data_IF_718712580718
#
_entry.id   IF_718712580718
#
_cell.length_a   1.000
_cell.length_b   1.000
_cell.length_c   1.000
_cell.angle_alpha   90.00
_cell.angle_beta   90.00
_cell.angle_gamma   90.00
#
_symmetry.space_group_name_H-M   'P 1'
#
loop_
_entity.id
_entity.type
_entity.pdbx_description
1 polymer ?
#
# COMPACT_ATOMS: atom_id res chain seq x y z
N UNK A 1 -11.14 -11.98 -37.20
CA UNK A 1 -10.86 -10.93 -36.33
C UNK A 1 -10.15 -10.36 -37.54
N UNK A 2 -10.73 -9.05 -37.36
CA UNK A 2 -9.95 -7.67 -38.17
C UNK A 2 -8.60 -7.60 -37.98
N UNK A 3 -7.43 -7.23 -39.00
CA UNK A 3 -6.27 -7.40 -38.57
C UNK A 3 -5.92 -5.83 -38.10
N UNK A 4 -5.60 -5.67 -37.03
CA UNK A 4 -5.55 -4.44 -36.35
C UNK A 4 -3.93 -3.74 -36.40
N UNK A 5 -4.01 -2.96 -37.00
CA UNK A 5 -2.49 -2.10 -37.44
C UNK A 5 -2.24 -1.34 -36.01
N UNK A 6 -0.75 -1.62 -35.58
CA UNK A 6 -0.36 -0.97 -34.55
C UNK A 6 0.64 -0.07 -34.81
N UNK A 7 0.78 1.67 -33.93
CA UNK A 7 1.69 2.38 -34.10
C UNK A 7 2.36 2.90 -33.22
N UNK A 8 3.13 3.16 -32.87
CA UNK A 8 3.82 4.03 -32.17
C UNK A 8 3.68 5.75 -32.10
N UNK A 9 3.24 6.36 -30.79
CA UNK A 9 2.75 7.75 -31.15
C UNK A 9 3.71 8.53 -30.07
N UNK A 10 3.75 9.77 -30.55
CA UNK A 10 4.34 10.69 -29.35
C UNK A 10 3.29 11.85 -29.16
N UNK A 11 2.97 12.03 -28.09
CA UNK A 11 2.02 13.21 -27.82
C UNK A 11 2.86 14.53 -26.96
N UNK A 12 2.83 15.42 -28.10
CA UNK A 12 3.22 16.97 -27.22
C UNK A 12 2.44 17.44 -27.47
N UNK A 13 2.40 18.47 -26.01
CA UNK A 13 1.64 19.82 -25.65
C UNK A 13 1.88 20.92 -26.32
N UNK A 14 1.79 21.60 -26.67
CA UNK A 14 2.14 22.86 -28.37
C UNK A 14 1.73 23.94 -27.13
N UNK A 15 0.49 24.11 -26.55
CA UNK A 15 0.16 25.04 -25.19
C UNK A 15 -0.77 24.28 -24.27
N UNK A 16 -1.09 25.08 -23.13
CA UNK A 16 -1.73 24.36 -21.90
C UNK A 16 -3.35 24.16 -22.15
N UNK A 17 -3.70 23.98 -23.74
CA UNK A 17 -5.13 23.49 -24.09
C UNK A 17 -4.85 22.64 -25.33
N UNK A 18 -4.00 22.52 -25.80
CA UNK A 18 -3.81 21.63 -27.15
C UNK A 18 -2.36 20.67 -26.74
N UNK A 19 -2.98 19.33 -27.39
CA UNK A 19 -2.23 17.97 -27.38
C UNK A 19 -2.77 17.85 -28.59
N UNK A 20 -0.66 17.61 -29.39
CA UNK A 20 -0.68 17.19 -30.47
C UNK A 20 0.03 15.69 -30.25
N UNK A 21 -0.72 14.77 -31.66
CA UNK A 21 -0.46 13.04 -31.48
C UNK A 21 0.27 12.60 -32.75
N UNK A 22 1.47 12.64 -32.56
CA UNK A 22 2.25 12.29 -34.07
C UNK A 22 2.39 11.23 -34.24
N UNK A 23 2.22 10.05 -34.93
CA UNK A 23 2.68 8.55 -35.68
C UNK A 23 4.18 9.00 -36.10
N UNK A 24 4.71 8.03 -35.50
CA UNK A 24 6.10 8.05 -35.54
C UNK A 24 6.51 6.50 -36.41
N UNK A 25 5.76 5.47 -35.55
CA UNK A 25 6.32 3.89 -36.60
C UNK A 25 4.89 3.12 -36.98
N UNK A 26 5.19 2.03 -37.44
CA UNK A 26 3.99 1.12 -37.55
C UNK A 26 5.04 -0.03 -36.17
N UNK A 27 4.46 -0.26 -35.51
CA UNK A 27 4.88 -1.67 -35.14
C UNK A 27 4.44 -2.73 -34.61
N UNK A 28 5.07 -3.96 -34.14
CA UNK A 28 4.48 -5.38 -34.59
C UNK A 28 3.42 -6.23 -33.35
N UNK A 29 2.57 -6.77 -33.09
CA UNK A 29 1.91 -7.44 -32.05
C UNK A 29 2.84 -8.20 -31.01
N UNK A 30 4.24 -8.36 -31.48
CA UNK A 30 5.17 -9.18 -30.74
C UNK A 30 5.91 -7.78 -29.84
N UNK A 31 5.76 -6.72 -30.33
CA UNK A 31 6.73 -5.71 -29.49
C UNK A 31 5.57 -4.94 -28.83
N UNK A 32 4.39 -4.84 -29.17
CA UNK A 32 3.57 -4.84 -27.96
C UNK A 32 3.30 -5.44 -26.81
N UNK A 33 3.48 -7.02 -27.58
CA UNK A 33 3.14 -8.05 -26.27
C UNK A 33 4.37 -7.83 -25.33
N UNK A 34 5.74 -7.50 -25.49
CA UNK A 34 6.84 -7.71 -25.13
C UNK A 34 6.52 -6.03 -24.29
N UNK A 35 6.13 -4.93 -24.55
CA UNK A 35 5.55 -3.97 -23.69
C UNK A 35 4.60 -4.45 -23.16
N UNK A 36 3.69 -4.75 -22.85
CA UNK A 36 2.72 -5.43 -22.03
C UNK A 36 2.75 -6.28 -20.73
N UNK A 37 4.40 -7.18 -21.86
CA UNK A 37 4.51 -8.02 -20.30
C UNK A 37 5.73 -7.13 -19.32
N UNK A 38 6.53 -6.19 -20.10
CA UNK A 38 7.68 -5.28 -19.10
C UNK A 38 6.26 -4.59 -18.04
N UNK A 39 5.03 -4.17 -18.31
CA UNK A 39 4.23 -3.63 -17.59
C UNK A 39 3.32 -4.52 -16.38
N UNK A 40 3.79 -5.63 -16.39
CA UNK A 40 2.57 -6.18 -15.85
C UNK A 40 2.91 -6.00 -14.24
N UNK A 41 4.11 -5.81 -14.46
CA UNK A 41 4.43 -5.41 -12.98
C UNK A 41 3.81 -3.92 -12.05
N UNK A 42 3.06 -3.11 -12.81
CA UNK A 42 2.18 -2.23 -12.37
C UNK A 42 1.11 -1.88 -11.85
N UNK A 43 0.45 -3.46 -12.09
CA UNK A 43 -0.93 -3.84 -11.51
C UNK A 43 -0.08 -4.73 -10.29
N UNK A 44 1.10 -4.72 -9.80
CA UNK A 44 1.68 -5.06 -8.36
C UNK A 44 1.74 -4.13 -7.69
N UNK A 45 2.46 -2.80 -8.38
CA UNK A 45 2.57 -1.46 -7.61
C UNK A 45 1.22 -0.96 -7.33
N UNK A 46 0.14 -0.72 -8.05
CA UNK A 46 -0.94 -0.24 -7.65
C UNK A 46 -1.83 -1.08 -7.03
N UNK A 47 -1.65 -2.22 -6.57
CA UNK A 47 -2.29 -3.26 -5.91
C UNK A 47 -1.81 -3.03 -4.19
N UNK A 48 -0.44 -3.20 -4.25
CA UNK A 48 0.45 -3.28 -3.21
C UNK A 48 0.50 -1.35 -2.56
N UNK A 49 0.96 -0.67 -3.14
CA UNK A 49 0.62 0.46 -2.79
C UNK A 49 -0.38 1.28 -2.24
N UNK A 50 -1.79 0.59 -3.16
CA UNK A 50 -3.48 1.23 -2.39
C UNK A 50 -3.47 0.65 -1.43
N UNK A 51 -3.13 -0.52 -0.70
CA UNK A 51 -3.32 -1.69 0.37
C UNK A 51 -2.67 -0.77 1.47
N UNK A 52 -1.25 -0.36 1.54
CA UNK A 52 0.02 0.44 2.16
C UNK A 52 -0.73 1.53 2.06
N UNK A 53 -0.95 2.27 1.44
CA UNK A 53 -1.82 3.80 1.85
C UNK A 53 -2.91 3.88 2.57
N UNK A 54 -3.80 2.68 1.99
CA UNK A 54 -4.93 2.91 3.07
C UNK A 54 -4.69 1.98 4.87
N UNK A 55 -3.77 1.59 5.02
CA UNK A 55 -3.34 0.89 6.34
C UNK A 55 -2.72 2.23 7.04
N UNK A 56 -1.59 3.02 6.33
CA UNK A 56 -0.57 4.33 6.85
C UNK A 56 -2.64 5.65 7.44
N UNK A 57 -2.96 5.61 5.91
CA UNK A 57 -3.95 6.56 6.42
C UNK A 57 -5.26 6.11 7.47
N UNK A 58 -5.22 4.97 7.33
CA UNK A 58 -6.42 4.46 8.84
C UNK A 58 -5.56 4.46 10.37
N UNK A 59 -4.21 3.92 10.31
CA UNK A 59 -3.18 4.57 11.52
C UNK A 59 -3.32 6.11 11.63
N UNK A 60 -3.09 7.35 10.58
CA UNK A 60 -2.90 8.46 10.82
C UNK A 60 -4.29 9.02 11.29
N UNK A 61 -5.52 8.49 10.57
CA UNK A 61 -6.70 8.92 11.13
C UNK A 61 -7.12 8.27 12.12
N UNK A 62 -6.89 7.13 12.62
CA UNK A 62 -6.88 7.01 14.09
C UNK A 62 -6.26 7.30 15.11
N UNK A 63 -5.03 7.93 14.73
CA UNK A 63 -4.40 8.86 15.67
C UNK A 63 -4.82 10.25 15.93
N UNK A 64 -5.25 10.52 15.17
CA UNK A 64 -5.78 11.91 15.02
C UNK A 64 -7.34 11.97 15.55
N UNK A 65 -8.19 11.11 15.57
CA UNK A 65 -9.27 10.60 16.58
C UNK A 65 -8.59 10.67 17.81
N UNK A 66 -7.82 9.46 18.29
CA UNK A 66 -7.16 9.93 19.88
C UNK A 66 -6.69 11.28 19.99
N UNK A 67 -6.43 12.11 19.44
CA UNK A 67 -5.39 13.24 19.75
C UNK A 67 -6.08 14.26 20.36
N UNK A 68 -5.65 14.38 21.69
CA UNK A 68 -5.71 15.57 22.96
C UNK A 68 -6.53 16.58 22.20
N UNK A 69 -6.00 17.57 21.13
CA UNK A 69 -6.97 18.17 20.12
C UNK A 69 -7.88 17.63 19.87
N UNK A 70 -8.49 16.44 19.15
CA UNK A 70 -9.77 16.25 19.30
C UNK A 70 -10.68 15.56 20.30
N UNK A 71 -10.37 14.90 21.01
CA UNK A 71 -11.20 14.54 22.20
C UNK A 71 -11.40 15.87 22.71
N UNK A 72 -10.42 17.07 22.74
CA UNK A 72 -11.18 17.92 23.68
C UNK A 72 -12.22 18.78 22.48
N UNK A 73 -12.02 18.83 21.44
CA UNK A 73 -13.12 19.23 20.10
C UNK A 73 -14.25 18.35 20.35
N UNK A 74 -14.43 17.36 20.79
CA UNK A 74 -15.26 16.59 20.95
C UNK A 74 -15.73 16.26 22.05
N UNK A 75 -15.47 16.98 22.97
CA UNK A 75 -16.14 17.28 24.68
C UNK A 75 -16.78 18.69 24.01
N UNK A 76 -16.31 19.91 23.80
CA UNK A 76 -16.77 21.55 22.91
C UNK A 76 -18.06 21.27 22.21
N UNK A 77 -18.09 20.48 21.38
CA UNK A 77 -19.50 19.88 20.45
C UNK A 77 -20.83 19.26 21.15
N UNK A 78 -20.04 18.64 22.37
CA UNK A 78 -21.13 17.83 23.31
C UNK A 78 -21.66 16.70 22.68
N UNK A 79 -20.61 16.09 22.07
CA UNK A 79 -20.73 14.48 21.18
C UNK A 79 -21.43 13.70 22.51
N UNK A 80 -21.90 12.49 22.24
CA UNK A 80 -22.18 11.69 23.43
C UNK A 80 -21.36 10.84 23.47
N UNK A 81 -21.00 10.61 24.83
CA UNK A 81 -19.47 9.58 25.29
C UNK A 81 -20.41 8.52 24.63
N UNK A 82 -20.88 7.58 23.99
CA UNK A 82 -21.51 6.60 23.43
C UNK A 82 -21.04 6.81 21.76
N UNK A 83 -21.15 7.99 21.13
CA UNK A 83 -20.79 7.69 20.04
C UNK A 83 -19.41 8.29 19.88
N UNK A 84 -18.53 9.29 20.96
CA UNK A 84 -16.79 8.96 21.22
C UNK A 84 -16.43 7.81 20.79
N UNK A 85 -16.60 7.19 22.00
CA UNK A 85 -16.15 5.15 22.30
C UNK A 85 -16.60 4.74 20.88
N UNK A 86 -18.03 4.96 19.86
CA UNK A 86 -18.26 4.09 18.86
C UNK A 86 -17.22 4.57 17.40
N UNK A 87 -17.10 5.58 17.69
CA UNK A 87 -16.00 6.49 17.01
C UNK A 87 -14.77 5.68 17.01
N UNK A 88 -13.82 5.96 18.16
CA UNK A 88 -12.92 5.40 18.53
C UNK A 88 -12.33 3.93 18.25
N UNK A 89 -13.78 3.16 18.36
CA UNK A 89 -13.25 1.54 18.30
C UNK A 89 -13.63 1.65 16.40
N UNK A 90 -14.24 2.00 15.80
CA UNK A 90 -14.67 2.22 14.26
C UNK A 90 -13.33 2.77 13.95
N UNK A 91 -12.56 3.71 14.20
CA UNK A 91 -11.07 3.89 13.99
C UNK A 91 -9.94 2.97 14.09
N UNK A 92 -9.90 2.48 15.60
CA UNK A 92 -8.86 1.16 15.40
C UNK A 92 -9.29 -0.25 14.52
N UNK A 93 -10.46 -0.41 14.87
CA UNK A 93 -11.32 -1.67 13.97
C UNK A 93 -10.14 -1.56 12.37
N UNK A 94 -10.59 -0.31 11.80
CA UNK A 94 -10.30 -0.09 10.57
C UNK A 94 -9.02 -0.61 10.01
N UNK A 95 -8.11 0.33 11.24
CA UNK A 95 -6.83 0.36 11.32
C UNK A 95 -6.28 -1.37 11.13
N UNK A 96 -6.73 -2.02 12.32
CA UNK A 96 -6.48 -3.20 12.53
C UNK A 96 -6.32 -4.21 11.54
N UNK A 97 -7.73 -4.01 11.07
CA UNK A 97 -8.59 -4.58 9.64
C UNK A 97 -7.20 -4.98 8.55
N UNK A 98 -7.40 -3.42 8.53
CA UNK A 98 -6.35 -2.91 7.15
C UNK A 98 -4.91 -3.94 7.21
N UNK A 99 -4.36 -3.97 8.56
CA UNK A 99 -3.14 -4.21 8.89
C UNK A 99 -2.96 -5.85 8.33
N UNK A 100 -3.98 -6.42 8.77
CA UNK A 100 -4.23 -8.10 8.59
C UNK A 100 -4.96 -8.09 6.93
N UNK A 101 -5.52 -7.35 6.37
CA UNK A 101 -5.35 -7.50 4.67
C UNK A 101 -4.16 -7.38 3.96
N UNK A 102 -3.59 -6.05 4.46
CA UNK A 102 -2.39 -6.04 3.61
C UNK A 102 -1.07 -7.11 4.31
N UNK A 103 -0.74 -7.73 4.85
CA UNK A 103 -0.06 -8.93 5.06
C UNK A 103 -1.00 -10.30 4.09
N UNK A 104 -2.24 -9.98 4.45
CA UNK A 104 -2.58 -11.37 3.78
C UNK A 104 -2.84 -11.10 1.63
N UNK A 105 -2.51 -9.77 1.86
CA UNK A 105 -2.13 -9.49 -0.06
C UNK A 105 -1.02 -10.18 -0.42
N UNK A 106 -0.14 -9.06 0.42
CA UNK A 106 1.20 -10.06 0.12
C UNK A 106 1.40 -11.08 0.02
N UNK A 107 1.31 -12.24 0.92
CA UNK A 107 1.02 -13.62 1.15
C UNK A 107 0.48 -14.26 -0.26
N UNK A 108 -0.97 -13.79 -0.64
CA UNK A 108 -1.83 -14.14 -1.34
C UNK A 108 -1.18 -13.96 -3.24
N UNK A 109 0.24 -12.65 -2.92
CA UNK A 109 0.04 -12.48 -4.35
C UNK A 109 1.52 -13.07 -4.61
N UNK A 110 2.73 -13.47 -3.61
CA UNK A 110 3.88 -13.65 -3.63
C UNK A 110 3.55 -15.50 -3.39
N UNK A 111 2.46 -16.31 -3.08
CA UNK A 111 1.97 -17.14 -3.58
C UNK A 111 1.50 -17.86 -4.87
N UNK A 112 0.96 -16.61 -5.33
CA UNK A 112 0.37 -16.20 -7.02
C UNK A 112 1.54 -16.17 -7.99
N UNK A 113 2.56 -15.74 -7.63
CA UNK A 113 3.72 -14.72 -8.71
C UNK A 113 4.98 -15.06 -8.46
N UNK A 114 5.16 -15.26 -6.96
CA UNK A 114 6.70 -15.28 -7.16
C UNK A 114 7.15 -16.78 -6.59
N UNK A 115 8.50 -16.87 -6.87
CA UNK A 115 8.81 -18.26 -5.81
C UNK A 115 8.39 -18.45 -4.73
N UNK A 116 8.66 -19.64 -4.63
CA UNK A 116 8.79 -20.25 -3.03
C UNK A 116 9.52 -19.59 -2.41
N UNK A 117 10.75 -19.66 -3.13
CA UNK A 117 11.90 -18.75 -1.56
C UNK A 117 11.61 -17.53 -1.52
N UNK A 118 10.65 -16.75 -2.44
CA UNK A 118 10.79 -15.64 -2.37
C UNK A 118 9.52 -15.39 -0.84
N UNK A 119 8.23 -16.80 -1.04
CA UNK A 119 7.04 -16.93 0.19
C UNK A 119 8.41 -17.27 1.62
N UNK A 120 9.08 -18.06 1.45
CA UNK A 120 9.66 -18.36 3.07
C UNK A 120 10.11 -17.20 2.98
N UNK A 121 11.14 -16.25 2.51
CA UNK A 121 11.76 -15.19 2.81
C UNK A 121 10.58 -13.88 3.33
N UNK A 122 9.83 -14.11 3.29
CA UNK A 122 8.88 -12.59 3.34
C UNK A 122 8.07 -13.59 4.80
N UNK A 123 8.28 -14.64 4.67
CA UNK A 123 7.59 -15.03 6.04
C UNK A 123 8.71 -15.11 7.28
N UNK A 124 9.43 -15.19 6.68
CA UNK A 124 11.19 -15.05 7.77
C UNK A 124 11.06 -13.71 8.31
N UNK A 125 10.87 -12.90 7.25
CA UNK A 125 10.27 -11.10 7.90
C UNK A 125 9.53 -10.90 8.78
N UNK A 126 8.53 -11.53 8.51
CA UNK A 126 6.86 -11.27 9.71
C UNK A 126 7.41 -12.39 10.60
N UNK A 127 8.23 -13.71 10.73
CA UNK A 127 8.92 -13.62 11.97
C UNK A 127 9.40 -13.66 12.62
N UNK A 128 10.53 -12.87 12.48
CA UNK A 128 11.77 -11.63 13.32
C UNK A 128 10.89 -10.40 12.76
N UNK A 129 9.91 -9.68 12.67
CA UNK A 129 8.92 -8.70 13.20
C UNK A 129 8.13 -9.11 14.21
N UNK A 130 7.34 -10.41 14.24
CA UNK A 130 7.05 -10.96 15.75
C UNK A 130 8.01 -10.90 16.49
N UNK A 131 9.28 -11.78 16.08
CA UNK A 131 10.04 -11.81 17.24
C UNK A 131 10.27 -10.36 18.39
N UNK A 132 10.69 -9.65 17.16
CA UNK A 132 11.64 -8.76 17.74
C UNK A 132 10.57 -6.97 17.99
N UNK A 133 9.75 -7.14 17.90
CA UNK A 133 8.56 -5.91 17.47
C UNK A 133 7.21 -6.05 18.08
N UNK A 134 7.36 -5.31 18.99
CA UNK A 134 6.04 -5.85 20.12
C UNK A 134 4.47 -4.57 19.25
N UNK A 135 5.00 -3.89 18.50
CA UNK A 135 4.25 -3.46 17.84
C UNK A 135 3.48 -4.32 17.12
N UNK A 136 4.02 -5.27 16.17
CA UNK A 136 4.41 -6.22 15.13
C UNK A 136 2.83 -7.07 15.86
N UNK A 137 3.27 -7.79 17.04
CA UNK A 137 2.93 -8.74 17.53
C UNK A 137 1.20 -8.24 18.18
N UNK A 138 1.36 -7.45 18.75
CA UNK A 138 0.42 -6.61 18.97
C UNK A 138 -1.19 -6.84 18.12
N UNK A 139 -0.25 -6.05 16.98
CA UNK A 139 -1.52 -5.29 15.98
C UNK A 139 -1.54 -7.09 15.00
N UNK A 140 -0.77 -7.53 14.87
CA UNK A 140 -1.25 -8.48 14.02
C UNK A 140 -1.84 -9.48 14.50
N UNK A 141 -2.24 -9.94 15.66
CA UNK A 141 -3.22 -10.42 16.69
C UNK A 141 -4.13 -9.79 17.08
N UNK A 142 -4.35 -8.47 17.20
CA UNK A 142 -5.21 -7.65 17.26
C UNK A 142 -6.89 -7.35 17.04
N UNK A 143 -6.63 -7.55 15.35
CA UNK A 143 -8.18 -7.94 15.02
C UNK A 143 -8.67 -9.42 15.62
N UNK A 144 -8.04 -10.43 15.94
CA UNK A 144 -8.76 -11.34 16.11
C UNK A 144 -8.93 -11.30 18.26
N UNK A 145 -8.11 -9.97 18.56
CA UNK A 145 -9.07 -9.67 20.07
C UNK A 145 -10.36 -9.08 19.28
N UNK A 146 -10.99 -8.44 18.30
CA UNK A 146 -12.02 -7.74 18.66
C UNK A 146 -12.85 -8.33 17.97
N UNK A 147 -12.50 -9.93 16.87
CA UNK A 147 -13.28 -10.59 16.30
C UNK A 147 -13.87 -11.48 17.91
N UNK A 148 -13.34 -11.84 18.64
CA UNK A 148 -13.44 -13.25 19.46
C UNK A 148 -13.76 -12.77 21.25
N UNK A 149 -13.00 -11.07 21.57
CA UNK A 149 -13.98 -10.90 22.70
C UNK A 149 -14.76 -9.41 22.43
N UNK A 150 -14.58 -8.30 22.38
CA UNK A 150 -14.83 -7.41 22.17
C UNK A 150 -14.15 -5.77 21.63
N UNK A 151 -14.59 -4.57 21.74
CA UNK A 151 -14.35 -3.87 21.43
C UNK A 151 -13.27 -3.16 22.00
N UNK A 152 -11.92 -2.42 22.49
CA UNK A 152 -10.82 -2.16 22.81
C UNK A 152 -11.30 -1.32 23.75
N UNK A 153 -12.00 0.27 23.23
CA UNK A 153 -12.43 1.54 24.47
C UNK A 153 -13.73 1.17 24.33
N UNK A 154 -13.77 0.46 26.29
CA UNK A 154 -14.83 1.30 26.86
C UNK A 154 -15.41 1.78 27.87
N UNK A 155 -14.18 2.72 28.25
CA UNK A 155 -14.18 4.03 29.43
C UNK A 155 -14.30 4.93 28.52
N UNK A 156 -15.52 6.12 28.69
CA UNK A 156 -15.46 7.67 28.71
C UNK A 156 -15.18 8.54 29.95
N UNK A 157 -14.20 9.42 30.08
CA UNK A 157 -14.21 10.00 31.32
C UNK A 157 -14.34 11.64 30.84
N UNK A 158 -15.01 12.18 31.01
CA UNK A 158 -14.97 14.06 30.94
C UNK A 158 -14.86 14.56 32.28
N UNK A 159 -14.03 15.77 31.98
CA UNK A 159 -13.43 16.44 32.93
C UNK A 159 -13.38 18.03 32.43
N UNK A 160 -14.24 18.28 33.14
CA UNK A 160 -14.41 20.36 32.98
C UNK A 160 -12.76 20.54 32.88
N UNK A 161 -12.02 20.51 33.92
CA UNK A 161 -10.38 21.21 33.58
C UNK A 161 -9.43 19.80 32.55
N UNK A 162 -9.71 18.78 32.42
CA UNK A 162 -8.63 18.16 31.52
C UNK A 162 -9.23 17.80 29.95
N UNK A 163 -10.45 17.80 29.88
CA UNK A 163 -11.65 17.59 28.73
C UNK A 163 -11.58 16.01 28.74
N UNK A 164 -11.86 15.09 27.38
CA UNK A 164 -12.11 13.62 27.81
C UNK A 164 -11.10 12.99 27.03
N UNK A 165 -11.34 11.87 28.14
CA UNK A 165 -10.60 10.44 27.44
C UNK A 165 -11.47 9.64 27.84
N UNK A 166 -10.79 8.77 25.93
CA UNK A 166 -11.56 7.70 25.97
C UNK A 166 -10.54 6.15 26.15
N UNK A 167 -10.68 5.00 27.00
CA UNK A 167 -10.03 4.55 28.01
C UNK A 167 -10.16 3.13 27.59
N UNK A 168 -8.68 2.35 27.23
CA UNK A 168 -8.32 0.98 26.67
C UNK A 168 -7.59 0.92 28.29
N UNK A 169 -8.24 -0.37 29.00
CA UNK A 169 -7.87 -1.04 30.33
C UNK A 169 -6.80 -2.38 29.79
N UNK A 170 -5.72 -2.70 29.91
CA UNK A 170 -5.14 -3.68 30.34
C UNK A 170 -5.85 -5.14 30.80
N UNK A 171 -6.83 -4.66 32.02
CA UNK A 171 -7.84 -5.82 32.12
C UNK A 171 -8.56 -6.51 31.24
N UNK A 172 -9.16 -5.44 30.12
CA UNK A 172 -9.81 -5.40 29.37
C UNK A 172 -9.01 -6.16 28.03
N UNK A 173 -7.70 -6.06 27.30
CA UNK A 173 -7.17 -6.55 26.56
C UNK A 173 -6.72 -7.92 26.93
N UNK A 174 -6.82 -7.76 28.58
CA UNK A 174 -5.85 -9.37 28.83
C UNK A 174 -7.70 -10.71 29.24
N UNK A 175 -8.69 -10.20 28.43
CA UNK A 175 -9.81 -10.67 28.40
C UNK A 175 -9.14 -12.27 26.69
N UNK A 176 -8.43 -11.74 26.29
CA UNK A 176 -8.29 -12.80 25.25
C UNK A 176 -7.62 -13.68 25.55
N UNK A 177 -7.39 -14.35 25.48
CA UNK A 177 -6.39 -15.80 25.93
C UNK A 177 -5.48 -16.17 25.15
N UNK A 178 -5.75 -15.68 23.25
CA UNK A 178 -4.95 -16.05 22.81
C UNK A 178 -4.02 -14.73 21.71
N UNK A 179 -3.41 -14.14 22.57
CA UNK A 179 -2.15 -13.26 22.81
C UNK A 179 -1.43 -13.69 22.63
N UNK A 180 -0.82 -14.69 22.71
CA UNK A 180 0.73 -15.69 23.04
C UNK A 180 1.40 -14.43 23.21
N UNK A 181 2.97 -14.47 22.45
CA UNK A 181 3.49 -13.77 23.27
C UNK A 181 3.43 -12.04 23.45
N UNK A 182 2.50 -11.40 23.14
CA UNK A 182 1.63 -10.25 23.32
C UNK A 182 1.29 -10.15 24.96
N UNK A 183 0.83 -11.52 25.38
CA UNK A 183 0.43 -11.32 26.98
C UNK A 183 0.69 -10.57 27.48
N UNK A 184 2.50 -11.35 27.71
CA UNK A 184 3.21 -10.61 28.71
C UNK A 184 3.53 -8.98 28.09
N UNK A 185 3.50 -8.48 27.09
CA UNK A 185 4.20 -7.10 26.48
C UNK A 185 2.85 -6.34 26.92
N UNK A 186 1.63 -6.74 27.06
CA UNK A 186 0.59 -6.14 27.09
C UNK A 186 0.47 -5.84 28.62
N UNK A 187 0.54 -6.61 30.15
CA UNK A 187 0.89 -6.91 31.21
C UNK A 187 2.20 -5.46 31.86
N UNK A 188 3.18 -5.49 30.61
CA UNK A 188 4.16 -4.31 31.15
C UNK A 188 3.50 -3.30 30.50
N UNK A 189 2.78 -3.11 29.71
CA UNK A 189 2.43 -1.17 29.48
C UNK A 189 2.19 -0.05 30.45
N UNK A 190 1.64 0.89 30.19
CA UNK A 190 0.85 1.56 31.07
C UNK A 190 0.19 1.52 31.26
N UNK A 191 -1.05 1.83 32.67
CA UNK A 191 -2.25 1.59 32.51
C UNK A 191 -2.59 3.18 32.59
N UNK A 192 -3.51 4.07 32.16
CA UNK A 192 -4.28 2.74 30.66
C UNK A 192 -3.32 2.74 29.73
N UNK A 193 -3.67 2.33 28.46
CA UNK A 193 -3.14 1.90 27.45
C UNK A 193 -3.28 2.66 26.53
N UNK A 194 -2.00 3.34 26.15
CA UNK A 194 -2.31 3.96 24.65
C UNK A 194 -2.01 3.24 23.49
N UNK A 195 -2.74 2.64 22.98
CA UNK A 195 -2.78 2.21 21.81
C UNK A 195 -2.03 2.90 20.55
N UNK A 196 -2.59 4.27 20.76
CA UNK A 196 -1.95 5.36 19.27
C UNK A 196 -0.62 5.57 19.16
N UNK A 197 -0.01 5.34 20.50
CA UNK A 197 1.27 5.26 20.35
C UNK A 197 2.03 4.24 19.98
N UNK A 198 1.53 3.16 19.40
CA UNK A 198 2.01 1.74 19.25
C UNK A 198 1.63 1.95 17.05
N UNK A 199 1.27 2.75 16.61
CA UNK A 199 1.07 2.98 15.53
C UNK A 199 1.84 3.26 14.56
N UNK A 200 3.55 4.61 14.77
CA UNK A 200 4.05 4.65 14.33
C UNK A 200 5.11 3.86 14.18
N UNK A 201 5.57 2.82 15.07
CA UNK A 201 6.47 1.58 14.56
C UNK A 201 5.76 0.75 14.16
N UNK A 202 4.62 0.74 14.25
CA UNK A 202 3.65 -0.23 13.36
C UNK A 202 3.92 -0.33 11.73
N UNK A 203 4.07 1.55 11.40
CA UNK A 203 3.92 2.07 10.16
C UNK A 203 5.13 1.87 9.56
N UNK A 204 6.18 2.01 10.17
CA UNK A 204 7.30 1.89 9.73
C UNK A 204 8.02 0.71 9.35
N UNK A 205 7.34 -0.67 10.22
CA UNK A 205 7.12 -1.95 9.94
C UNK A 205 6.45 -2.03 8.70
N UNK A 206 5.47 -1.92 8.09
CA UNK A 206 4.53 -1.93 7.38
C UNK A 206 5.92 -1.09 5.54
N UNK A 207 6.00 0.32 5.60
CA UNK A 207 6.92 0.40 4.99
C UNK A 207 8.62 0.02 4.52
N UNK A 208 8.54 -1.09 5.49
CA UNK A 208 9.87 -1.98 5.48
C UNK A 208 9.19 -3.23 4.83
N UNK A 209 7.72 -3.76 5.16
CA UNK A 209 7.31 -4.86 4.46
C UNK A 209 7.02 -4.48 2.43
N UNK A 210 6.62 -3.56 2.70
CA UNK A 210 6.43 -2.66 1.51
C UNK A 210 7.85 -2.78 0.37
N UNK A 211 8.86 -2.36 0.79
CA UNK A 211 9.83 -2.43 0.70
C UNK A 211 10.59 -3.38 0.00
N UNK A 212 10.23 -4.64 1.10
CA UNK A 212 10.94 -5.76 0.98
C UNK A 212 10.08 -6.63 -0.31
N UNK A 213 8.79 -6.06 -0.28
CA UNK A 213 8.17 -7.12 -1.15
C UNK A 213 8.35 -6.62 -2.73
N UNK A 214 8.75 -5.94 -3.24
CA UNK A 214 9.02 -5.01 -4.61
C UNK A 214 10.71 -5.84 -4.30
N UNK A 215 11.61 -6.89 -3.58
CA UNK A 215 12.25 -6.90 -3.92
C UNK A 215 12.48 -7.99 -4.89
N UNK A 216 11.32 -8.78 -4.40
CA UNK A 216 11.16 -10.32 -4.84
C UNK A 216 10.53 -10.16 -6.30
N UNK A 217 10.42 -9.39 -6.79
CA UNK A 217 10.19 -9.04 -8.65
C UNK A 217 10.91 -7.76 -9.11
N UNK A 218 12.12 -7.69 -8.16
CA UNK A 218 13.37 -6.92 -8.87
C UNK A 218 13.82 -7.23 -10.56
N UNK A 219 13.98 -8.09 -10.51
CA UNK A 219 14.59 -8.35 -12.11
C UNK A 219 13.52 -8.27 -12.79
N UNK A 220 12.08 -8.65 -12.98
CA UNK A 220 10.91 -7.90 -13.67
C UNK A 220 10.99 -6.63 -13.25
N UNK A 221 11.42 -6.40 -12.51
CA UNK A 221 11.10 -4.06 -12.39
C UNK A 221 11.98 -3.72 -13.70
N UNK A 222 13.20 -4.06 -13.48
CA UNK A 222 14.60 -4.63 -14.33
C UNK A 222 14.03 -4.20 -15.89
N UNK A 223 14.20 -5.79 -16.11
CA UNK A 223 13.75 -6.05 -17.15
C UNK A 223 12.53 -5.13 -17.80
N UNK A 224 11.70 -4.47 -17.15
CA UNK A 224 10.28 -3.67 -17.61
C UNK A 224 11.08 -2.16 -17.99
N UNK A 225 12.02 -1.25 -17.74
CA UNK A 225 12.56 -0.57 -17.31
C UNK A 225 13.64 -0.47 -18.91
N UNK A 226 14.60 -1.72 -18.97
CA UNK A 226 15.22 -2.06 -19.99
C UNK A 226 14.51 -2.08 -21.08
N UNK A 227 13.22 -2.52 -21.39
CA UNK A 227 12.47 -3.06 -22.30
C UNK A 227 11.74 -2.09 -22.95
N UNK A 228 11.15 -1.12 -21.52
CA UNK A 228 10.75 0.30 -22.30
C UNK A 228 11.46 1.36 -22.71
N UNK A 229 12.84 1.12 -22.16
CA UNK A 229 13.94 2.38 -23.19
C UNK A 229 14.47 1.73 -24.14
N UNK A 230 14.72 0.56 -24.33
CA UNK A 230 14.92 0.00 -25.43
C UNK A 230 14.14 0.43 -26.81
N UNK A 231 12.84 0.11 -26.38
CA UNK A 231 11.09 0.94 -27.42
C UNK A 231 11.26 2.08 -27.76
N UNK A 232 11.69 2.94 -26.75
CA UNK A 232 12.36 4.21 -26.97
C UNK A 232 12.80 4.75 -27.77
N UNK A 233 14.73 4.01 -27.39
CA UNK A 233 15.56 4.78 -28.20
C UNK A 233 15.20 3.97 -29.38
N UNK A 234 14.51 2.57 -29.61
CA UNK A 234 14.37 2.13 -31.43
C UNK A 234 13.13 3.29 -31.95
N UNK A 235 12.34 4.18 -31.79
CA UNK A 235 11.28 4.80 -31.98
C UNK A 235 11.95 6.41 -32.36
N UNK A 236 12.96 6.78 -31.25
CA UNK A 236 13.22 7.67 -30.95
C UNK A 236 11.93 8.86 -30.47
N UNK A 237 11.47 8.20 -29.40
CA UNK A 237 9.91 8.84 -28.30
C UNK A 237 10.60 8.79 -26.73
N UNK A 238 10.12 10.12 -26.26
CA UNK A 238 9.90 10.14 -24.80
C UNK A 238 9.31 9.45 -24.34
N UNK A 239 7.53 10.07 -24.56
CA UNK A 239 6.43 9.54 -23.65
C UNK A 239 5.46 8.48 -24.79
N UNK A 240 6.00 7.65 -25.36
CA UNK A 240 5.04 6.58 -26.17
C UNK A 240 3.77 6.58 -25.94
N UNK A 241 2.58 6.58 -26.84
CA UNK A 241 1.38 5.73 -26.49
C UNK A 241 0.72 4.87 -27.70
N UNK A 242 0.76 4.02 -27.07
CA UNK A 242 0.28 2.93 -28.67
C UNK A 242 -1.39 3.61 -28.91
N UNK A 243 -1.15 3.43 -30.30
CA UNK A 243 -2.23 3.60 -31.64
C UNK A 243 -2.85 2.18 -31.96
N UNK A 244 -4.02 2.31 -31.88
CA UNK A 244 -4.55 0.87 -32.66
C UNK A 244 -5.59 1.32 -33.74
N UNK A 245 -5.65 0.89 -34.83
CA UNK A 245 -6.68 0.84 -35.78
C UNK A 245 -6.95 -0.15 -36.66
N UNK A 246 -8.13 -0.33 -37.74
CA UNK A 246 -8.53 -1.34 -38.17
C UNK A 246 -8.18 -0.72 -39.76
N UNK A 247 -7.89 0.43 -39.93
CA UNK A 247 -7.83 1.18 -40.86
C UNK A 247 -6.67 2.17 -40.91
N UNK A 248 -5.78 2.17 -41.88
CA UNK A 248 -4.58 3.27 -42.16
C UNK A 248 -4.95 4.26 -42.37
N UNK A 249 -6.02 4.48 -42.90
CA UNK A 249 -6.63 5.80 -43.55
C UNK A 249 -7.26 6.74 -42.15
N UNK A 250 -8.08 6.28 -41.05
CA UNK A 250 -9.11 6.24 -40.38
C UNK A 250 -8.17 6.61 -38.97
N UNK A 251 -7.70 7.97 -38.61
CA UNK A 251 -6.94 8.18 -37.64
C UNK A 251 -7.82 8.67 -36.17
N UNK A 252 -8.89 8.75 -36.82
CA UNK A 252 -9.87 9.51 -36.09
C UNK A 252 -10.72 9.05 -35.33
N UNK A 253 -10.76 8.62 -33.73
CA UNK A 253 -11.73 7.47 -33.05
C UNK A 253 -11.20 6.59 -32.92
N UNK A 254 -9.62 6.41 -32.60
CA UNK A 254 -9.05 5.01 -31.99
C UNK A 254 -8.78 4.78 -31.07
N UNK A 255 -8.57 3.64 -30.47
CA UNK A 255 -8.41 3.36 -29.03
C UNK A 255 -6.63 3.52 -28.96
N UNK A 256 -6.20 4.68 -28.33
CA UNK A 256 -5.17 4.41 -27.42
C UNK A 256 -5.36 4.19 -26.41
N UNK A 257 -3.63 3.35 -26.23
CA UNK A 257 -2.79 2.85 -25.03
C UNK A 257 -2.19 3.76 -24.61
N UNK A 258 -2.80 4.51 -23.25
CA UNK A 258 -1.06 4.95 -22.66
C UNK A 258 -0.46 4.01 -22.39
N UNK A 259 0.91 4.11 -21.57
CA UNK A 259 1.88 3.18 -21.20
C UNK A 259 2.03 3.69 -19.67
N UNK A 260 1.47 2.65 -18.69
CA UNK A 260 2.17 3.15 -17.24
C UNK A 260 3.35 3.49 -16.82
N UNK A 261 4.14 4.20 -17.17
CA UNK A 261 5.26 4.39 -17.04
C UNK A 261 5.98 4.92 -16.11
N UNK A 262 4.77 5.52 -14.92
CA UNK A 262 5.17 6.37 -13.96
C UNK A 262 5.18 5.17 -12.56
N UNK A 263 4.34 4.26 -12.36
CA UNK A 263 4.06 3.31 -12.42
C UNK A 263 5.64 1.95 -12.46
N UNK A 264 5.80 1.90 -13.07
CA UNK A 264 7.28 1.25 -13.63
C UNK A 264 8.18 2.23 -12.60
N UNK A 265 8.50 3.51 -12.92
CA UNK A 265 9.21 3.92 -12.34
C UNK A 265 9.81 4.13 -10.80
N UNK A 266 7.95 4.17 -10.53
CA UNK A 266 7.90 4.33 -9.40
C UNK A 266 7.76 2.74 -8.13
N UNK A 267 8.01 1.57 -8.96
CA UNK A 267 8.32 0.72 -8.38
C UNK A 267 9.84 0.01 -8.41
N UNK A 268 10.64 0.82 -9.62
CA UNK A 268 12.18 0.97 -9.47
C UNK A 268 12.95 1.70 -8.85
N UNK A 269 12.18 2.95 -8.35
CA UNK A 269 12.43 3.99 -7.52
C UNK A 269 12.74 3.30 -5.98
N UNK A 270 11.27 2.63 -5.41
CA UNK A 270 10.93 1.71 -4.36
C UNK A 270 12.32 1.06 -3.85
N UNK A 271 13.10 0.10 -5.57
CA UNK A 271 13.88 -0.71 -5.32
C UNK A 271 15.10 0.09 -4.81
N UNK A 272 15.45 1.33 -5.36
CA UNK A 272 16.29 2.26 -5.22
C UNK A 272 16.21 2.18 -3.35
N UNK A 273 15.31 2.43 -2.71
CA UNK A 273 15.26 2.83 -1.08
C UNK A 273 15.83 1.40 -0.76
N UNK A 274 15.83 0.28 -1.26
CA UNK A 274 16.35 -1.14 -0.24
C UNK A 274 17.48 -0.74 -0.42
N UNK A 275 17.93 -1.14 0.98
CA UNK A 275 19.34 -0.77 1.58
C UNK A 275 20.46 -2.08 0.67
N UNK A 276 19.28 -3.56 1.16
CA UNK A 276 19.98 -4.62 0.58
C UNK A 276 19.88 -5.14 -1.04
N UNK A 277 19.54 -4.06 -1.74
CA UNK A 277 19.36 -3.69 -3.30
C UNK A 277 20.83 -3.17 -3.95
N UNK A 278 21.70 -3.40 -4.28
CA UNK A 278 22.92 -2.88 -5.13
C UNK A 278 22.01 -2.86 -6.61
N UNK A 279 21.61 -1.88 -7.55
CA UNK A 279 21.15 -1.71 -8.87
C UNK A 279 22.55 -0.99 -9.67
N UNK A 280 22.97 -1.99 -10.33
CA UNK A 280 24.14 -1.80 -11.48
C UNK A 280 23.40 -1.76 -12.65
N UNK A 281 22.78 -0.34 -13.77
CA UNK A 281 22.62 -0.16 -14.78
C UNK A 281 24.02 0.19 -15.34
N UNK A 282 24.07 -0.82 -16.56
CA UNK A 282 24.99 -0.05 -17.63
C UNK A 282 24.43 0.76 -18.70
#
# INVERSE_FOLDING_TARGET
MSKLFLYVAETYHTKDTDAEITIKDEITQEELAKLNEAFKVCNLYHSITQIKDIVIENGESYKRYMSKQNLQEISRHHIPPERAVTLANKAVLNYASSIKTYIDMETRILRKKASQTALDSFNNICHTFYDKHIEYRFWSNFRNYIVHCEFPYTIFQGSIETGCKIICTKEHLLQFDNWKHSKEDIIKMDEPVDLPALVDNMSSLIYALYIDFFSYFATDIIKGIETYGDFCRRYDVKNPVIFKTENKDKLIGNHMQPLPIKELKASFDILKSNPNISISIK
#
